data_IF_832835280569
#
_entry.id   IF_832835280569
#
_cell.length_a   1.000
_cell.length_b   1.000
_cell.length_c   1.000
_cell.angle_alpha   90.00
_cell.angle_beta   90.00
_cell.angle_gamma   90.00
#
_symmetry.space_group_name_H-M   'P 1'
#
loop_
_entity.id
_entity.type
_entity.pdbx_description
1 polymer ?
#
# COMPACT_ATOMS: atom_id res chain seq x y z
N UNK A 1 20.74 8.20 7.01
CA UNK A 1 20.12 7.36 5.95
C UNK A 1 21.63 7.29 5.26
N UNK A 2 21.93 5.78 4.85
CA UNK A 2 22.94 5.74 3.80
C UNK A 2 22.76 6.16 2.47
N UNK A 3 23.50 6.54 1.79
CA UNK A 3 22.41 6.94 0.25
C UNK A 3 21.75 6.21 -0.78
N UNK A 4 23.10 4.53 -0.02
CA UNK A 4 22.53 3.43 -1.19
C UNK A 4 21.46 3.08 -0.67
N UNK A 5 21.03 3.24 0.63
CA UNK A 5 19.51 2.81 1.38
C UNK A 5 18.19 3.63 0.58
N UNK A 6 18.39 4.95 0.89
CA UNK A 6 18.08 5.81 0.03
C UNK A 6 17.61 5.17 -1.58
N UNK A 7 18.45 5.65 -2.27
CA UNK A 7 18.12 4.65 -3.80
C UNK A 7 17.39 3.46 -3.86
N UNK A 8 17.79 2.43 -2.98
CA UNK A 8 16.98 1.35 -2.92
C UNK A 8 15.40 1.20 -2.97
N UNK A 9 15.37 1.82 -1.93
CA UNK A 9 13.61 1.96 -1.39
C UNK A 9 13.15 2.32 -2.24
N UNK A 10 13.71 3.96 -2.46
CA UNK A 10 13.00 4.78 -3.17
C UNK A 10 12.94 4.66 -4.90
N UNK A 11 13.84 4.41 -5.17
CA UNK A 11 14.06 3.22 -6.39
C UNK A 11 13.18 2.39 -6.79
N UNK A 12 12.90 1.53 -5.84
CA UNK A 12 11.92 0.65 -5.99
C UNK A 12 10.42 0.85 -6.05
N UNK A 13 10.37 1.74 -5.11
CA UNK A 13 9.19 2.64 -5.48
C UNK A 13 8.77 3.65 -6.44
N UNK A 14 9.56 4.14 -7.21
CA UNK A 14 9.76 5.16 -8.07
C UNK A 14 9.83 3.94 -9.56
N UNK A 15 10.20 2.80 -9.70
CA UNK A 15 9.91 1.26 -10.80
C UNK A 15 8.74 1.30 -11.20
N UNK A 16 8.10 0.74 -9.70
CA UNK A 16 6.58 -0.12 -9.21
C UNK A 16 6.13 1.15 -9.88
N UNK A 17 5.74 2.94 -9.65
CA UNK A 17 5.13 3.53 -9.94
C UNK A 17 5.08 3.39 -10.74
N UNK A 18 6.33 3.59 -11.90
CA UNK A 18 6.13 3.60 -13.57
C UNK A 18 5.67 2.90 -14.23
N UNK A 19 5.96 1.57 -13.46
CA UNK A 19 6.04 0.24 -14.20
C UNK A 19 4.05 0.23 -14.51
N UNK A 20 3.23 0.65 -13.48
CA UNK A 20 1.66 0.94 -12.74
C UNK A 20 1.28 2.10 -14.08
N UNK A 21 1.89 3.04 -14.28
CA UNK A 21 1.86 4.33 -15.11
C UNK A 21 1.61 4.01 -16.30
N UNK A 22 2.64 3.13 -17.04
CA UNK A 22 2.75 1.99 -18.11
C UNK A 22 1.49 1.15 -18.47
N UNK A 23 1.35 0.72 -16.74
CA UNK A 23 0.54 -0.40 -17.32
C UNK A 23 -1.02 0.15 -17.33
N UNK A 24 -1.54 1.05 -16.71
CA UNK A 24 -2.55 1.62 -16.53
C UNK A 24 -2.85 2.81 -17.93
N UNK A 25 -1.59 3.60 -18.58
CA UNK A 25 -2.01 3.67 -19.84
C UNK A 25 -1.94 3.08 -21.24
N UNK A 26 -1.55 1.62 -20.73
CA UNK A 26 -2.01 0.73 -22.19
C UNK A 26 -3.29 -0.17 -21.60
N UNK A 27 -3.72 -0.67 -21.17
CA UNK A 27 -4.92 -1.17 -20.13
C UNK A 27 -6.20 -0.39 -20.11
N UNK A 28 -5.57 0.94 -19.73
CA UNK A 28 -6.44 2.01 -19.29
C UNK A 28 -7.14 1.84 -17.86
N UNK A 29 -7.43 3.15 -17.20
CA UNK A 29 -8.34 2.98 -15.83
C UNK A 29 -9.56 2.02 -15.90
N UNK A 30 -9.78 1.65 -14.68
CA UNK A 30 -10.94 0.89 -14.59
C UNK A 30 -12.16 2.05 -14.05
N UNK A 31 -13.61 1.46 -14.26
CA UNK A 31 -14.47 2.14 -13.88
C UNK A 31 -14.81 2.00 -12.27
N UNK A 32 -15.24 2.84 -11.31
CA UNK A 32 -14.84 3.04 -10.25
C UNK A 32 -16.49 2.20 -9.89
N UNK A 33 -15.62 1.08 -8.77
CA UNK A 33 -16.85 0.27 -8.18
C UNK A 33 -16.85 0.82 -6.33
N UNK A 34 -17.89 0.96 -6.11
CA UNK A 34 -18.12 1.70 -4.52
C UNK A 34 -19.03 0.25 -3.88
N UNK A 35 -19.45 0.29 -2.80
CA UNK A 35 -20.15 -0.22 -2.08
C UNK A 35 -21.82 -0.80 -2.69
N UNK A 36 -21.97 0.25 -3.57
CA UNK A 36 -23.54 0.69 -3.61
C UNK A 36 -23.54 0.70 -4.89
N UNK A 37 -22.27 0.12 -6.13
CA UNK A 37 -22.47 -0.09 -7.26
C UNK A 37 -21.48 0.46 -8.09
N UNK A 38 -21.61 0.03 -9.84
CA UNK A 38 -20.51 1.43 -10.43
C UNK A 38 -21.35 2.50 -10.51
N UNK A 39 -19.79 3.55 -10.50
CA UNK A 39 -20.12 5.08 -10.80
C UNK A 39 -19.81 4.75 -12.02
N UNK A 40 -20.43 5.49 -13.20
CA UNK A 40 -20.31 5.55 -14.67
C UNK A 40 -18.80 6.40 -14.98
N UNK A 41 -18.06 6.60 -14.17
CA UNK A 41 -16.78 7.29 -14.38
C UNK A 41 -15.53 6.56 -14.24
N UNK A 42 -14.15 6.95 -14.85
CA UNK A 42 -12.86 6.40 -14.78
C UNK A 42 -12.75 6.87 -14.28
N UNK A 43 -11.77 5.75 -12.77
CA UNK A 43 -10.95 5.61 -12.04
C UNK A 43 -9.39 7.11 -12.63
N UNK A 44 -9.47 8.14 -11.68
CA UNK A 44 -8.62 9.14 -12.27
C UNK A 44 -7.25 8.97 -11.49
N UNK A 45 -6.33 8.61 -12.78
CA UNK A 45 -4.72 8.78 -12.20
C UNK A 45 -4.42 9.18 -10.96
N UNK A 46 -4.85 10.67 -10.24
CA UNK A 46 -4.61 11.19 -9.44
C UNK A 46 -4.72 10.54 -8.13
N UNK A 47 -5.78 9.61 -8.07
CA UNK A 47 -6.56 8.37 -7.37
C UNK A 47 -5.58 7.08 -7.33
N UNK A 48 -5.72 6.76 -8.47
CA UNK A 48 -5.05 5.41 -9.06
C UNK A 48 -3.91 4.65 -8.66
N UNK A 49 -2.62 6.33 -9.40
CA UNK A 49 -1.47 5.83 -9.29
C UNK A 49 -0.52 6.50 -7.88
N UNK A 50 -0.89 7.18 -6.99
CA UNK A 50 0.06 7.52 -5.71
C UNK A 50 0.30 6.23 -4.59
N UNK A 51 -1.04 5.30 -4.69
CA UNK A 51 -0.93 3.89 -3.50
C UNK A 51 0.32 2.67 -4.35
N UNK A 52 0.86 3.03 -5.36
CA UNK A 52 2.10 2.18 -5.74
C UNK A 52 3.49 2.91 -5.53
N UNK A 53 3.45 3.86 -4.22
CA UNK A 53 4.47 4.30 -3.93
C UNK A 53 4.72 3.84 -2.45
N UNK A 54 3.94 4.00 -2.02
CA UNK A 54 3.85 3.23 -0.52
C UNK A 54 4.49 1.48 -0.54
N UNK A 55 3.54 1.10 -1.30
CA UNK A 55 3.69 -0.20 -1.91
C UNK A 55 5.26 -0.54 -2.03
N UNK A 56 5.59 0.29 -3.07
CA UNK A 56 7.12 0.01 -3.44
C UNK A 56 7.82 0.46 -2.74
N UNK A 57 7.70 1.19 -1.50
CA UNK A 57 8.50 1.51 -0.82
C UNK A 57 8.65 0.08 0.13
N UNK A 58 7.62 -0.88 0.66
CA UNK A 58 7.86 -1.88 1.76
C UNK A 58 8.48 -2.76 0.73
N UNK A 59 8.30 -3.36 -0.53
CA UNK A 59 9.77 -4.02 -1.58
C UNK A 59 10.72 -3.51 -1.76
N UNK A 60 10.85 -2.06 -1.51
CA UNK A 60 12.27 -1.59 -0.98
C UNK A 60 13.03 -2.26 0.16
N UNK A 61 12.64 -1.77 1.19
CA UNK A 61 12.76 -2.38 2.64
C UNK A 61 12.64 -3.60 2.67
N UNK A 62 12.22 -4.55 2.14
CA UNK A 62 12.52 -6.40 1.64
C UNK A 62 13.67 -6.37 0.90
N UNK A 63 14.04 -5.39 0.02
CA UNK A 63 15.39 -5.61 -0.90
C UNK A 63 16.44 -5.22 0.34
N UNK A 64 16.72 -3.97 1.15
CA UNK A 64 17.46 -3.67 1.86
C UNK A 64 17.47 -4.16 2.95
N UNK A 65 16.68 -5.21 3.62
CA UNK A 65 16.85 -5.82 4.86
C UNK A 65 17.93 -7.61 4.05
N UNK A 66 17.64 -7.80 3.04
CA UNK A 66 17.87 -8.78 2.82
C UNK A 66 19.77 -8.64 1.68
N UNK A 67 19.94 -7.40 1.27
CA UNK A 67 21.17 -7.25 1.35
C UNK A 67 21.89 -6.90 2.17
N UNK A 68 21.16 -6.50 3.48
CA UNK A 68 22.02 -5.95 4.27
C UNK A 68 22.21 -7.33 5.87
N UNK A 69 21.55 -8.67 5.09
CA UNK A 69 21.49 -9.70 6.04
C UNK A 69 21.06 -9.68 7.48
N UNK A 70 20.11 -8.11 7.41
CA UNK A 70 19.50 -7.65 8.92
C UNK A 70 17.88 -8.20 8.73
N UNK A 71 17.44 -8.60 9.81
CA UNK A 71 16.10 -8.62 10.37
C UNK A 71 15.55 -10.07 8.94
N UNK A 72 16.60 -11.31 8.74
CA UNK A 72 15.90 -11.76 7.75
C UNK A 72 14.14 -12.34 7.78
N UNK A 73 14.29 -13.02 9.12
CA UNK A 73 12.72 -13.30 9.16
C UNK A 73 11.58 -12.24 9.28
N UNK A 74 12.03 -11.18 10.05
CA UNK A 74 10.80 -9.76 9.77
C UNK A 74 10.65 -9.72 7.63
N UNK A 75 12.22 -9.85 7.04
CA UNK A 75 11.59 -9.49 6.22
C UNK A 75 10.78 -10.45 5.25
N UNK A 76 10.67 -11.44 5.79
CA UNK A 76 10.06 -13.00 4.85
C UNK A 76 8.69 -12.62 5.45
N UNK A 77 8.24 -12.26 6.95
CA UNK A 77 6.99 -11.93 7.13
C UNK A 77 6.41 -10.86 6.00
N UNK A 78 7.26 -9.66 5.80
CA UNK A 78 6.88 -8.61 5.04
C UNK A 78 6.72 -8.71 3.65
N UNK A 79 7.07 -9.66 3.21
CA UNK A 79 7.42 -10.13 2.02
C UNK A 79 5.72 -10.85 1.98
N UNK A 80 5.43 -11.83 2.81
CA UNK A 80 4.45 -12.58 2.71
C UNK A 80 3.03 -12.01 2.68
N UNK A 81 3.26 -10.63 3.37
CA UNK A 81 2.28 -9.39 4.11
C UNK A 81 1.61 -8.65 2.28
N UNK A 82 3.03 -8.51 1.92
CA UNK A 82 2.75 -7.96 0.76
C UNK A 82 2.30 -8.83 -0.54
N UNK A 83 2.51 -10.08 -0.89
CA UNK A 83 2.25 -11.37 -1.40
C UNK A 83 0.57 -11.21 -1.13
N UNK A 84 0.22 -11.56 -0.01
CA UNK A 84 -1.33 -11.41 0.07
C UNK A 84 -2.03 -10.06 0.11
N UNK A 85 -1.66 -9.06 -0.31
CA UNK A 85 -2.19 -7.29 -0.39
C UNK A 85 -2.21 -7.18 -1.72
N UNK A 86 -0.98 -7.97 -2.42
CA UNK A 86 -1.26 -8.01 -3.71
C UNK A 86 -2.05 -9.05 -4.28
N UNK A 87 -2.66 -9.78 -3.54
CA UNK A 87 -3.13 -11.15 -4.15
C UNK A 87 -4.66 -11.13 -4.05
N UNK A 88 -4.99 -10.18 -2.61
CA UNK A 88 -6.63 -9.31 -2.41
C UNK A 88 -6.88 -8.64 -3.02
N UNK A 89 -5.81 -7.66 -3.62
CA UNK A 89 -6.16 -6.06 -4.88
C UNK A 89 -6.32 -7.24 -6.07
N UNK A 90 -5.62 -8.39 -6.49
CA UNK A 90 -5.73 -8.46 -7.65
C UNK A 90 -7.35 -9.23 -7.68
N UNK A 91 -7.59 -10.21 -6.53
CA UNK A 91 -9.06 -11.07 -6.84
C UNK A 91 -9.98 -10.41 -6.81
N UNK A 92 -10.10 -8.94 -5.82
CA UNK A 92 -10.86 -8.08 -5.40
C UNK A 92 -11.43 -6.95 -6.72
N UNK A 93 -10.52 -6.82 -7.94
CA UNK A 93 -10.02 -6.48 -9.08
C UNK A 93 -10.97 -7.45 -10.05
N UNK A 94 -10.70 -8.63 -9.85
CA UNK A 94 -11.26 -9.63 -10.55
C UNK A 94 -12.84 -10.04 -10.28
N UNK A 95 -13.19 -9.78 -8.78
CA UNK A 95 -14.62 -11.23 -8.65
C UNK A 95 -15.27 -9.30 -7.76
N UNK A 96 -14.99 -7.81 -7.78
CA UNK A 96 -15.60 -7.25 -7.45
C UNK A 96 -16.24 -7.20 -6.07
N UNK A 97 -15.25 -7.69 -5.53
CA UNK A 97 -15.08 -7.32 -3.92
C UNK A 97 -15.57 -6.01 -3.40
N UNK A 98 -16.23 -5.59 -2.91
CA UNK A 98 -16.47 -4.22 -2.16
C UNK A 98 -15.32 -3.61 -1.22
N UNK A 99 -13.89 -4.32 -1.42
CA UNK A 99 -13.02 -3.72 -0.49
C UNK A 99 -12.39 -2.33 -1.72
N UNK A 100 -11.53 -1.21 -0.71
CA UNK A 100 -10.95 -0.40 -1.43
C UNK A 100 -9.12 -0.77 -0.81
N UNK A 101 -8.90 -1.25 -2.07
CA UNK A 101 -7.50 -1.68 -2.79
C UNK A 101 -6.62 -0.60 -1.88
N UNK A 102 -6.61 0.08 -2.02
CA UNK A 102 -6.18 1.86 -1.55
C UNK A 102 -5.76 1.55 -0.01
N UNK A 103 -7.20 1.39 0.64
CA UNK A 103 -7.29 1.32 1.80
C UNK A 103 -6.60 0.26 2.38
N UNK A 104 -6.38 -0.92 1.76
CA UNK A 104 -5.86 -1.93 2.39
C UNK A 104 -4.15 -1.82 2.28
N UNK A 105 -3.51 -1.25 1.21
CA UNK A 105 -1.81 -0.55 1.22
C UNK A 105 -1.59 0.01 2.17
N UNK A 106 -2.70 1.20 2.08
CA UNK A 106 -2.03 2.63 2.59
C UNK A 106 -2.27 2.29 4.41
N UNK A 107 -3.26 1.60 5.24
CA UNK A 107 -3.27 1.07 6.61
C UNK A 107 -2.11 -0.10 6.86
N UNK A 108 -2.11 -1.15 6.26
CA UNK A 108 -0.98 -1.85 6.15
C UNK A 108 0.06 -0.99 6.22
N UNK A 109 0.61 -0.41 4.92
CA UNK A 109 1.45 0.56 5.12
C UNK A 109 1.87 1.73 6.32
N UNK A 110 1.18 1.90 6.83
CA UNK A 110 1.18 2.89 8.14
C UNK A 110 1.33 2.33 9.55
N UNK A 111 0.79 1.32 9.29
CA UNK A 111 0.81 0.15 10.47
C UNK A 111 1.92 -0.27 10.85
N UNK A 112 3.02 -0.79 9.64
CA UNK A 112 4.14 -1.40 9.39
C UNK A 112 4.97 -0.02 9.84
N UNK A 113 5.03 1.38 9.55
CA UNK A 113 5.78 2.52 10.40
C UNK A 113 5.36 2.19 11.37
N UNK A 114 4.10 2.35 12.04
CA UNK A 114 4.09 2.82 13.19
C UNK A 114 4.71 1.52 14.58
N UNK A 115 4.47 0.29 14.12
CA UNK A 115 5.25 -0.30 14.57
C UNK A 115 6.28 -0.20 14.85
N UNK A 116 7.04 0.00 13.43
CA UNK A 116 8.79 -0.31 13.11
C UNK A 116 9.35 1.48 13.42
N UNK A 117 8.58 2.14 14.66
CA UNK A 117 8.85 3.54 14.69
C UNK A 117 10.29 3.75 15.67
N UNK A 118 10.95 3.54 14.71
CA UNK A 118 12.42 4.82 14.57
C UNK A 118 12.19 6.09 14.01
N UNK A 119 12.91 6.85 14.86
CA UNK A 119 12.62 8.76 14.76
C UNK A 119 13.23 9.08 13.06
N UNK A 120 13.80 8.05 12.30
CA UNK A 120 14.37 7.98 11.20
C UNK A 120 13.52 7.72 10.12
N UNK A 121 12.26 7.39 10.13
CA UNK A 121 10.89 7.22 9.14
C UNK A 121 9.85 8.31 8.44
N UNK A 122 10.28 9.75 9.57
CA UNK A 122 8.76 10.77 8.99
C UNK A 122 8.21 10.72 7.67
N UNK A 123 9.83 10.77 6.66
CA UNK A 123 9.33 11.38 5.23
C UNK A 123 8.20 10.14 4.90
N UNK A 124 8.58 8.99 4.86
CA UNK A 124 7.54 7.23 4.63
C UNK A 124 6.35 7.68 5.32
N UNK A 125 6.14 8.03 6.43
CA UNK A 125 5.17 8.03 7.20
C UNK A 125 4.54 9.09 6.64
N UNK A 126 5.24 10.80 6.13
CA UNK A 126 4.08 11.76 5.49
C UNK A 126 4.11 11.36 3.85
N UNK A 127 4.11 10.45 3.17
CA UNK A 127 4.33 9.85 2.09
C UNK A 127 2.78 8.85 1.96
N UNK A 128 2.82 8.13 3.25
CA UNK A 128 1.37 7.55 3.46
C UNK A 128 0.06 8.59 4.05
N UNK A 129 0.47 9.41 4.74
CA UNK A 129 -0.54 10.18 4.80
C UNK A 129 -0.63 11.39 3.64
N UNK A 130 0.05 11.87 2.90
CA UNK A 130 -0.57 12.14 1.45
C UNK A 130 -1.63 11.49 0.79
N UNK A 131 -0.99 9.99 0.38
CA UNK A 131 -1.75 8.94 -0.06
C UNK A 131 -3.04 9.13 0.44
N UNK A 132 -3.10 8.99 2.10
CA UNK A 132 -4.45 8.66 2.58
C UNK A 132 -5.35 9.64 2.22
N UNK A 133 -4.77 11.41 2.57
CA UNK A 133 -5.44 12.13 2.34
C UNK A 133 -6.29 12.32 0.50
N UNK A 134 -5.54 11.90 -0.16
CA UNK A 134 -6.08 11.53 -1.74
C UNK A 134 -7.40 10.65 -1.79
N UNK A 135 -6.79 9.52 -0.99
CA UNK A 135 -8.18 8.11 -0.74
C UNK A 135 -9.19 8.45 -0.26
N UNK A 136 -9.03 9.67 0.98
CA UNK A 136 -10.49 10.17 1.58
C UNK A 136 -10.62 10.48 0.81
N UNK A 137 -10.12 12.12 0.44
CA UNK A 137 -11.13 12.77 -0.62
C UNK A 137 -11.83 12.33 -1.15
N UNK A 138 -11.40 11.34 -2.23
CA UNK A 138 -12.20 9.95 -3.08
C UNK A 138 -13.12 9.62 -2.85
N UNK A 139 -12.85 8.76 -1.77
CA UNK A 139 -13.70 7.71 -0.87
C UNK A 139 -14.92 8.27 -0.36
N UNK A 140 -14.66 9.68 0.95
CA UNK A 140 -16.08 10.35 1.32
C UNK A 140 -16.10 11.46 0.39
N UNK A 141 -15.78 12.18 0.06
CA UNK A 141 -16.48 13.41 -0.68
C UNK A 141 -16.36 13.75 -2.03
N UNK A 142 -16.08 12.87 -2.61
CA UNK A 142 -16.29 12.31 -4.38
C UNK A 142 -17.55 11.70 -4.80
N UNK A 143 -17.13 10.15 -3.92
CA UNK A 143 -17.46 9.36 -4.71
C UNK A 143 -18.93 8.28 -3.66
N UNK A 144 -18.44 8.98 -2.55
CA UNK A 144 -19.36 9.00 -0.65
C UNK A 144 -19.62 7.11 -0.38
N UNK A 145 -18.12 6.68 -0.49
CA UNK A 145 -18.00 5.52 -0.30
C UNK A 145 -17.16 5.19 0.76
N UNK A 146 -17.61 5.28 2.33
CA UNK A 146 -17.14 5.14 3.13
C UNK A 146 -17.00 3.26 3.42
N UNK A 147 -18.10 2.35 3.05
CA UNK A 147 -18.60 1.37 3.35
C UNK A 147 -16.85 0.63 2.89
N UNK A 148 -16.52 0.84 1.27
CA UNK A 148 -15.58 0.01 0.58
C UNK A 148 -13.62 0.49 1.69
N UNK A 149 -13.68 1.70 2.09
CA UNK A 149 -12.83 2.57 2.47
C UNK A 149 -12.48 2.00 4.38
N UNK A 150 -13.78 2.22 5.27
CA UNK A 150 -13.37 1.16 6.27
C UNK A 150 -13.22 -0.20 6.37
N UNK A 151 -13.72 -1.02 5.06
CA UNK A 151 -13.68 -2.33 5.12
C UNK A 151 -12.19 -3.21 4.10
N UNK A 152 -11.70 -1.84 3.45
CA UNK A 152 -10.44 -2.39 3.05
C UNK A 152 -9.48 -1.72 3.97
N UNK A 153 -9.76 -0.86 5.29
CA UNK A 153 -8.63 -0.46 5.79
C UNK A 153 -8.71 -2.06 7.31
N UNK A 154 -9.68 -2.12 7.62
CA UNK A 154 -9.76 -3.39 8.14
C UNK A 154 -8.80 -4.42 7.55
N UNK A 155 -9.20 -5.01 6.28
CA UNK A 155 -8.16 -6.56 5.86
C UNK A 155 -6.99 -5.43 6.14
N UNK A 156 -6.06 -4.12 5.28
CA UNK A 156 -5.01 -4.01 5.73
C UNK A 156 -4.66 -4.54 7.14
N UNK A 157 -5.06 -3.53 8.36
CA UNK A 157 -5.09 -4.17 9.83
C UNK A 157 -4.54 -5.27 10.18
N UNK A 158 -5.87 -6.60 9.51
CA UNK A 158 -5.85 -7.54 9.83
C UNK A 158 -4.34 -8.24 9.49
N UNK A 159 -3.53 -7.79 8.25
CA UNK A 159 -2.93 -8.28 7.40
C UNK A 159 -1.45 -8.16 7.89
N UNK A 160 -1.53 -6.78 8.83
CA UNK A 160 -0.38 -6.54 9.72
C UNK A 160 -0.34 -7.53 10.93
N UNK A 161 -1.53 -7.51 11.41
CA UNK A 161 -0.98 -8.44 12.65
C UNK A 161 -0.35 -9.23 13.17
N UNK A 162 0.04 -10.10 11.69
CA UNK A 162 1.26 -11.44 11.67
C UNK A 162 2.99 -10.55 12.47
N UNK A 163 3.18 -9.45 11.54
CA UNK A 163 4.02 -8.35 11.87
C UNK A 163 4.45 -7.82 13.35
N UNK A 164 2.74 -7.58 13.71
CA UNK A 164 2.53 -6.99 15.24
C UNK A 164 3.10 -7.98 16.05
N UNK A 165 2.67 -9.10 16.32
CA UNK A 165 3.07 -9.89 17.39
C UNK A 165 4.07 -10.19 17.04
N UNK A 166 4.92 -10.58 15.75
CA UNK A 166 6.69 -10.82 15.83
C UNK A 166 7.58 -9.57 16.62
N UNK A 167 6.84 -8.06 15.88
CA UNK A 167 8.01 -7.19 16.53
C UNK A 167 7.57 -7.22 18.69
N UNK A 168 6.42 -7.25 19.15
CA UNK A 168 6.30 -7.47 20.08
C UNK A 168 6.86 -8.55 21.17
N UNK A 169 6.97 -9.71 20.56
CA UNK A 169 8.03 -10.90 21.02
C UNK A 169 8.85 -10.53 21.10
N UNK A 170 10.02 -10.24 20.43
CA UNK A 170 11.49 -9.59 20.23
C UNK A 170 11.62 -8.34 20.88
N UNK A 171 10.49 -7.75 21.75
CA UNK A 171 10.87 -6.62 22.67
C UNK A 171 10.91 -7.04 24.25
#
# INVERSE_FOLDING_TARGET
MKIIQTIIIYGSASIITILSIIYFQVIGYPIVNTATGLIPTLTPPIYMIPVFFPYGILLGEILWFWIKKEEFTFSFILLFECLIIGLISFIRYSIIIPFSGHAIIISFYLIHYLITIEKKYQVRILIGLVVLGITLLYKLVIWNDPLTLILGGILGALVSLIEIVYKFKKR
#
